data_IF_595815340836
#
_entry.id   IF_595815340836
#
_cell.length_a   1.000
_cell.length_b   1.000
_cell.length_c   1.000
_cell.angle_alpha   90.00
_cell.angle_beta   90.00
_cell.angle_gamma   90.00
#
_symmetry.space_group_name_H-M   'P 1'
#
loop_
_entity.id
_entity.type
_entity.pdbx_description
1 polymer ?
#
# COMPACT_ATOMS: atom_id res chain seq x y z
N UNK A 1 34.76 -12.44 93.78
CA UNK A 1 34.67 -13.72 92.89
C UNK A 1 33.12 -13.58 92.15
N UNK A 2 33.59 -13.36 90.78
CA UNK A 2 33.16 -13.73 89.88
C UNK A 2 32.23 -14.54 89.64
N UNK A 3 30.58 -13.98 89.84
CA UNK A 3 29.56 -15.37 89.87
C UNK A 3 29.53 -15.90 88.35
N UNK A 4 29.84 -17.08 87.79
CA UNK A 4 29.05 -17.26 87.04
C UNK A 4 27.86 -17.37 86.24
N UNK A 5 27.37 -16.79 85.47
CA UNK A 5 26.15 -16.45 84.88
C UNK A 5 25.32 -17.66 84.57
N UNK A 6 26.11 -18.46 83.82
CA UNK A 6 25.80 -19.89 83.57
C UNK A 6 25.56 -20.82 84.63
N UNK A 7 25.91 -20.79 85.18
CA UNK A 7 25.80 -21.33 86.86
C UNK A 7 24.11 -20.70 87.62
N UNK A 8 24.41 -19.46 87.54
CA UNK A 8 23.26 -18.66 88.27
C UNK A 8 21.90 -19.19 87.78
N UNK A 9 22.44 -18.89 86.21
CA UNK A 9 20.76 -19.53 85.39
C UNK A 9 20.78 -20.61 85.40
N UNK A 10 21.49 -21.61 85.32
CA UNK A 10 21.02 -23.19 85.74
C UNK A 10 20.34 -23.32 86.71
N UNK A 11 21.04 -22.55 88.21
CA UNK A 11 20.21 -22.62 89.54
C UNK A 11 19.20 -22.22 89.68
N UNK A 12 18.15 -20.84 88.96
CA UNK A 12 17.45 -20.47 88.96
C UNK A 12 16.39 -20.96 88.02
N UNK A 13 16.92 -21.53 86.90
CA UNK A 13 16.18 -22.46 86.33
C UNK A 13 15.70 -23.90 87.35
N UNK A 14 16.31 -24.55 87.96
CA UNK A 14 15.85 -25.53 88.76
C UNK A 14 15.09 -24.77 90.00
N UNK A 15 15.53 -23.45 90.44
CA UNK A 15 14.57 -23.42 91.49
C UNK A 15 12.76 -22.89 91.17
N UNK A 16 12.59 -22.69 89.91
CA UNK A 16 11.42 -22.06 88.93
C UNK A 16 10.83 -23.76 88.86
N UNK A 17 11.31 -24.75 88.42
CA UNK A 17 10.57 -25.81 88.25
C UNK A 17 10.16 -26.46 89.38
N UNK A 18 10.87 -26.15 90.55
CA UNK A 18 10.63 -26.80 91.79
C UNK A 18 9.47 -25.86 92.68
N UNK A 19 8.60 -24.76 92.21
CA UNK A 19 8.11 -23.59 92.84
C UNK A 19 8.56 -23.02 94.21
N UNK A 20 10.13 -23.09 93.85
CA UNK A 20 10.95 -22.53 94.89
C UNK A 20 11.19 -20.81 94.63
N UNK A 21 10.83 -19.95 95.53
CA UNK A 21 11.88 -18.53 95.58
C UNK A 21 12.76 -18.32 95.90
N UNK A 22 13.68 -18.80 94.50
CA UNK A 22 15.30 -18.72 94.78
C UNK A 22 15.87 -16.61 95.64
N UNK A 23 16.46 -17.16 96.92
CA UNK A 23 16.71 -15.73 97.01
C UNK A 23 18.48 -14.97 96.62
N UNK A 24 17.78 -14.12 95.86
CA UNK A 24 19.21 -13.92 95.23
C UNK A 24 20.45 -12.92 95.87
N UNK A 25 21.43 -12.83 96.04
CA UNK A 25 22.54 -11.96 96.36
C UNK A 25 22.56 -10.72 95.79
N UNK A 26 22.80 -9.39 96.32
CA UNK A 26 22.98 -8.30 95.82
C UNK A 26 24.35 -8.53 94.70
N UNK A 27 24.84 -9.74 94.83
CA UNK A 27 26.37 -9.51 93.99
C UNK A 27 25.22 -10.47 93.05
N UNK A 28 24.42 -11.24 93.22
CA UNK A 28 24.27 -12.06 91.64
C UNK A 28 23.40 -10.92 90.71
N UNK A 29 22.32 -10.44 91.66
CA UNK A 29 21.85 -9.58 90.91
C UNK A 29 22.21 -8.65 90.10
N UNK A 30 23.25 -7.91 90.40
CA UNK A 30 24.14 -7.18 90.06
C UNK A 30 25.05 -7.76 87.98
N UNK A 31 25.10 -8.87 89.08
CA UNK A 31 25.90 -10.12 87.89
C UNK A 31 24.89 -10.10 86.32
N UNK A 32 23.40 -9.98 86.78
CA UNK A 32 22.38 -10.36 86.04
C UNK A 32 22.46 -8.56 85.25
N UNK A 33 22.04 -8.06 86.25
CA UNK A 33 22.55 -6.45 84.79
C UNK A 33 23.31 -6.44 84.00
N UNK A 34 24.39 -6.57 84.58
CA UNK A 34 25.47 -6.23 83.67
C UNK A 34 25.72 -7.62 82.77
N UNK A 35 25.19 -8.62 82.49
CA UNK A 35 24.90 -9.29 81.65
C UNK A 35 24.17 -9.20 80.56
N UNK A 36 22.65 -8.52 81.28
CA UNK A 36 21.61 -8.14 80.25
C UNK A 36 21.70 -6.71 79.46
N UNK A 37 22.88 -6.10 80.28
CA UNK A 37 23.32 -4.70 79.68
C UNK A 37 24.36 -4.95 78.89
N UNK A 38 25.05 -6.05 78.88
CA UNK A 38 25.90 -6.20 77.60
C UNK A 38 25.16 -6.76 76.71
N UNK A 39 24.38 -7.79 77.03
CA UNK A 39 23.46 -9.05 75.63
C UNK A 39 22.61 -7.35 75.17
N UNK A 40 22.37 -6.36 75.43
CA UNK A 40 21.52 -5.41 74.91
C UNK A 40 22.36 -4.75 74.22
N UNK A 41 23.84 -4.28 74.76
CA UNK A 41 24.36 -3.14 73.93
C UNK A 41 24.93 -4.34 72.87
N UNK A 42 25.20 -5.18 72.82
CA UNK A 42 25.56 -6.31 71.35
C UNK A 42 24.78 -6.15 70.64
N UNK A 43 23.41 -6.49 71.04
CA UNK A 43 21.94 -6.53 70.14
C UNK A 43 21.94 -5.43 69.73
N UNK A 44 21.59 -4.20 69.99
CA UNK A 44 21.67 -2.69 69.43
C UNK A 44 22.74 -2.47 68.75
N UNK A 45 24.09 -3.10 68.74
CA UNK A 45 25.13 -2.90 68.28
C UNK A 45 25.05 -3.39 66.91
N UNK A 46 24.75 -4.89 66.96
CA UNK A 46 23.95 -5.78 65.56
C UNK A 46 23.13 -5.31 64.69
N UNK A 47 22.21 -4.56 65.35
CA UNK A 47 20.94 -3.85 64.79
C UNK A 47 21.43 -2.48 63.94
N UNK A 48 22.21 -1.71 64.55
CA UNK A 48 22.82 -0.44 64.17
C UNK A 48 23.56 -0.95 62.79
N UNK A 49 24.17 -1.91 63.09
CA UNK A 49 25.58 -2.28 62.08
C UNK A 49 24.66 -2.78 60.84
N UNK A 50 23.77 -3.27 61.00
CA UNK A 50 22.34 -3.93 59.98
C UNK A 50 22.23 -2.64 59.41
N UNK A 51 21.22 -1.68 59.85
CA UNK A 51 20.84 -0.62 59.77
C UNK A 51 21.74 0.33 58.55
N UNK A 52 22.67 0.53 59.03
CA UNK A 52 23.75 1.16 58.47
C UNK A 52 24.35 0.86 57.07
N UNK A 53 24.15 -0.84 57.01
CA UNK A 53 23.94 -1.46 55.61
C UNK A 53 23.15 -1.65 54.66
N UNK A 54 21.77 -1.53 55.58
CA UNK A 54 20.64 -1.46 54.24
C UNK A 54 20.85 -0.03 54.24
N UNK A 55 21.13 1.44 54.97
CA UNK A 55 20.43 2.21 54.43
C UNK A 55 21.60 2.55 53.15
N UNK A 56 23.05 2.25 52.79
CA UNK A 56 23.87 2.54 52.28
C UNK A 56 23.50 1.61 50.71
N UNK A 57 22.76 0.34 51.49
CA UNK A 57 22.36 -0.04 49.90
C UNK A 57 21.43 0.54 49.09
N UNK A 58 20.46 0.81 49.98
CA UNK A 58 19.38 1.87 49.99
C UNK A 58 19.54 3.13 48.85
N UNK A 59 20.22 3.74 49.38
CA UNK A 59 20.70 4.97 49.08
C UNK A 59 21.38 4.54 46.85
N UNK A 60 22.17 3.45 47.07
CA UNK A 60 22.76 2.84 45.93
C UNK A 60 21.57 2.85 44.57
N UNK A 61 21.07 2.11 45.68
CA UNK A 61 19.80 1.74 44.72
C UNK A 61 19.00 2.64 43.99
N UNK A 62 18.83 3.72 44.81
CA UNK A 62 18.20 5.27 45.16
C UNK A 62 19.05 5.75 43.87
N UNK A 63 20.02 5.61 44.01
CA UNK A 63 20.58 6.48 42.70
C UNK A 63 20.77 5.87 41.57
N UNK A 64 20.81 4.55 41.50
CA UNK A 64 21.17 4.14 40.05
C UNK A 64 19.22 4.48 39.59
N UNK A 65 18.16 3.82 40.28
CA UNK A 65 17.38 3.85 40.03
C UNK A 65 17.05 5.76 39.23
N UNK A 66 17.34 6.63 39.84
CA UNK A 66 17.44 7.99 39.08
C UNK A 66 18.16 8.05 37.90
N UNK A 67 19.57 7.56 37.68
CA UNK A 67 20.15 7.20 36.51
C UNK A 67 19.43 6.07 35.27
N UNK A 68 18.62 5.21 35.64
CA UNK A 68 17.85 4.42 34.66
C UNK A 68 16.68 5.24 34.33
N UNK A 69 16.09 6.05 35.40
CA UNK A 69 14.72 6.67 34.57
C UNK A 69 15.37 7.62 33.68
N UNK A 70 16.28 8.59 33.76
CA UNK A 70 17.27 9.74 33.08
C UNK A 70 17.23 8.75 31.65
N UNK A 71 18.05 7.61 31.70
CA UNK A 71 18.30 7.34 30.36
C UNK A 71 17.10 7.09 29.65
N UNK A 72 16.16 6.27 30.48
CA UNK A 72 15.08 5.89 30.01
C UNK A 72 14.02 6.95 29.16
N UNK A 73 14.14 8.30 29.74
CA UNK A 73 14.07 9.54 29.18
C UNK A 73 14.18 10.04 27.88
N UNK A 74 15.75 9.95 27.56
CA UNK A 74 16.63 9.90 26.47
C UNK A 74 16.11 8.98 25.51
N UNK A 75 15.70 7.98 26.11
CA UNK A 75 15.28 7.22 25.00
C UNK A 75 13.70 7.17 24.20
N UNK A 76 12.96 7.68 25.39
CA UNK A 76 11.31 8.02 24.82
C UNK A 76 12.14 8.67 23.66
N UNK A 77 12.36 10.11 24.09
CA UNK A 77 12.87 11.25 23.82
C UNK A 77 13.54 11.32 21.74
N UNK A 78 14.28 10.25 21.99
CA UNK A 78 14.83 9.98 20.83
C UNK A 78 14.33 9.35 19.80
N UNK A 79 13.66 8.20 20.54
CA UNK A 79 12.56 7.26 19.65
C UNK A 79 11.42 8.31 19.19
N UNK A 80 10.89 9.25 20.05
CA UNK A 80 9.83 10.26 19.10
C UNK A 80 10.49 11.25 18.52
N UNK A 81 11.51 11.44 18.33
CA UNK A 81 12.38 12.42 17.22
C UNK A 81 12.64 11.73 16.16
N UNK A 82 12.77 10.37 15.82
CA UNK A 82 12.81 9.72 15.07
C UNK A 82 11.82 9.07 14.42
N UNK A 83 10.84 8.95 14.96
CA UNK A 83 9.88 8.88 14.14
C UNK A 83 8.99 10.08 13.84
N UNK A 84 8.82 11.36 14.38
CA UNK A 84 8.71 12.76 13.92
C UNK A 84 9.57 12.54 12.49
N UNK A 85 10.67 12.36 12.82
CA UNK A 85 11.53 12.39 11.30
C UNK A 85 11.24 11.95 10.07
N UNK A 86 10.32 10.84 10.22
CA UNK A 86 10.12 9.76 8.84
C UNK A 86 8.90 9.65 8.62
N UNK A 87 7.95 10.38 9.94
CA UNK A 87 6.73 10.75 9.87
C UNK A 87 6.95 12.34 8.63
N UNK A 88 7.52 13.03 9.19
CA UNK A 88 7.94 14.53 8.11
C UNK A 88 8.45 13.82 6.47
N UNK A 89 9.60 13.09 6.59
CA UNK A 89 9.96 12.51 5.46
C UNK A 89 9.10 12.17 5.04
N UNK A 90 8.76 10.96 5.09
CA UNK A 90 7.43 10.48 4.28
C UNK A 90 6.35 11.34 3.50
N UNK A 91 5.97 12.68 4.44
CA UNK A 91 4.78 13.45 4.18
C UNK A 91 5.40 14.52 3.29
N UNK A 92 6.97 14.85 3.23
CA UNK A 92 7.35 15.50 2.23
C UNK A 92 7.87 14.90 1.21
N UNK A 93 7.63 13.62 0.96
CA UNK A 93 8.10 12.62 -0.14
C UNK A 93 6.82 12.52 -0.73
N UNK A 94 5.53 12.76 0.15
CA UNK A 94 4.47 12.05 -1.20
C UNK A 94 3.92 13.53 -1.71
N UNK A 95 4.05 15.15 -0.46
CA UNK A 95 3.74 16.12 -1.32
C UNK A 95 4.73 16.10 -2.18
N UNK A 96 6.34 15.82 -2.52
CA UNK A 96 6.79 16.37 -3.36
C UNK A 96 6.38 15.54 -4.70
N UNK A 97 5.87 14.63 -4.21
CA UNK A 97 5.03 13.47 -5.41
C UNK A 97 3.79 13.77 -5.70
N UNK A 98 2.82 14.72 -5.26
CA UNK A 98 1.39 14.52 -5.29
C UNK A 98 1.56 15.51 -6.74
N UNK A 99 1.55 14.86 -7.71
CA UNK A 99 1.10 15.51 -9.25
C UNK A 99 -0.10 15.55 -9.03
N UNK A 100 -0.23 16.98 -9.46
CA UNK A 100 -1.90 17.19 -9.70
C UNK A 100 -2.01 16.68 -11.13
N UNK A 101 -3.00 15.95 -11.21
CA UNK A 101 -3.56 15.43 -12.21
C UNK A 101 -3.90 16.51 -13.37
N UNK A 102 -3.70 16.73 -14.68
CA UNK A 102 -4.87 17.66 -15.28
C UNK A 102 -6.09 17.85 -15.44
N UNK A 103 -6.79 18.52 -15.49
CA UNK A 103 -8.43 18.67 -15.22
C UNK A 103 -8.70 17.93 -16.75
N UNK A 104 -8.34 17.60 -17.91
CA UNK A 104 -8.77 16.86 -18.67
C UNK A 104 -8.44 15.58 -18.39
N UNK A 105 -7.44 15.17 -17.24
CA UNK A 105 -7.63 13.71 -17.09
C UNK A 105 -8.79 13.19 -16.39
N UNK A 106 -9.65 14.09 -15.74
CA UNK A 106 -10.97 14.14 -14.76
C UNK A 106 -11.65 14.00 -15.49
N UNK A 107 -12.24 15.05 -16.93
CA UNK A 107 -12.93 14.91 -18.36
C UNK A 107 -13.28 13.76 -18.71
N UNK A 108 -11.63 13.06 -18.80
CA UNK A 108 -11.67 11.53 -19.41
C UNK A 108 -12.18 10.51 -18.56
N UNK A 109 -11.93 10.31 -16.92
CA UNK A 109 -12.74 9.50 -16.27
C UNK A 109 -14.19 9.85 -16.27
N UNK A 110 -14.62 11.19 -16.44
CA UNK A 110 -16.25 11.24 -15.78
C UNK A 110 -16.75 10.45 -17.22
N UNK A 111 -16.28 10.98 -18.54
CA UNK A 111 -16.79 10.39 -19.99
C UNK A 111 -16.34 8.49 -19.91
N UNK A 112 -15.64 8.09 -19.09
CA UNK A 112 -15.61 6.94 -19.41
C UNK A 112 -16.78 6.06 -18.56
N UNK A 113 -16.92 6.66 -17.57
CA UNK A 113 -17.85 6.34 -16.52
C UNK A 113 -19.61 6.80 -17.04
N UNK A 114 -19.42 7.67 -18.16
CA UNK A 114 -20.94 8.07 -18.49
C UNK A 114 -21.78 7.98 -19.47
N UNK A 115 -20.88 8.09 -21.18
CA UNK A 115 -20.94 6.91 -22.10
C UNK A 115 -21.73 5.96 -22.12
N UNK A 116 -22.27 5.79 -23.18
CA UNK A 116 -22.67 4.26 -23.38
C UNK A 116 -21.75 3.41 -24.20
N UNK A 117 -21.64 2.86 -23.81
CA UNK A 117 -20.28 1.72 -24.19
C UNK A 117 -21.16 0.49 -24.70
N UNK A 118 -21.96 0.89 -25.69
CA UNK A 118 -22.72 0.08 -26.89
C UNK A 118 -22.57 -1.55 -26.47
N UNK A 119 -23.40 -2.06 -25.44
CA UNK A 119 -23.32 -3.01 -24.79
C UNK A 119 -21.83 -3.92 -24.65
N UNK A 120 -20.85 -2.91 -24.74
CA UNK A 120 -19.53 -3.76 -24.01
C UNK A 120 -19.16 -3.11 -23.24
N UNK A 121 -18.85 -3.82 -21.85
CA UNK A 121 -18.46 -3.69 -20.55
C UNK A 121 -17.32 -2.78 -20.43
N UNK A 122 -15.75 -3.17 -21.45
CA UNK A 122 -14.89 -2.19 -21.15
C UNK A 122 -14.51 -2.01 -22.55
N UNK A 123 -15.18 -1.08 -23.53
CA UNK A 123 -14.77 -0.22 -24.44
C UNK A 123 -13.69 0.03 -25.17
N UNK A 124 -12.99 -0.51 -26.46
CA UNK A 124 -11.61 0.18 -26.68
C UNK A 124 -12.39 1.26 -27.94
N UNK A 125 -12.68 2.68 -28.05
CA UNK A 125 -13.21 3.49 -29.00
C UNK A 125 -12.47 3.40 -30.06
N UNK A 126 -12.68 2.65 -31.64
CA UNK A 126 -11.66 2.62 -32.55
C UNK A 126 -12.72 3.53 -33.61
N UNK A 127 -11.61 4.30 -34.24
CA UNK A 127 -11.89 5.10 -35.44
C UNK A 127 -11.36 3.89 -36.80
N UNK A 128 -12.48 3.88 -37.33
CA UNK A 128 -12.09 2.50 -38.49
C UNK A 128 -12.58 3.40 -39.71
N UNK A 129 -11.12 3.35 -40.68
CA UNK A 129 -12.31 3.70 -42.27
C UNK A 129 -12.07 2.83 -43.41
N UNK A 130 -12.79 3.19 -44.46
CA UNK A 130 -13.47 1.92 -45.25
C UNK A 130 -12.17 1.92 -46.23
N UNK A 131 -11.29 0.87 -46.65
CA UNK A 131 -10.39 0.49 -47.57
C UNK A 131 -10.82 -0.66 -48.65
N UNK A 132 -11.11 -0.01 -49.64
CA UNK A 132 -10.50 -1.21 -51.34
C UNK A 132 -8.98 -1.95 -51.01
N UNK A 133 -9.61 -3.27 -51.18
CA UNK A 133 -8.22 -3.93 -51.60
C UNK A 133 -8.74 -5.07 -52.78
N UNK A 134 -8.03 -5.26 -53.13
CA UNK A 134 -8.20 -6.48 -54.47
C UNK A 134 -8.41 -7.57 -53.61
N UNK A 135 -9.43 -8.45 -53.30
CA UNK A 135 -10.02 -9.47 -53.11
C UNK A 135 -10.03 -10.38 -54.58
N UNK A 136 -10.79 -11.66 -53.67
CA UNK A 136 -10.94 -12.98 -54.79
C UNK A 136 -12.51 -13.03 -54.65
N UNK A 137 -12.54 -13.02 -56.46
CA UNK A 137 -13.82 -12.86 -57.17
C UNK A 137 -15.15 -14.40 -56.57
N UNK A 138 -14.17 -15.27 -55.70
CA UNK A 138 -14.60 -16.29 -55.43
C UNK A 138 -15.77 -16.06 -53.76
N UNK A 139 -15.03 -14.96 -53.41
CA UNK A 139 -15.12 -14.81 -51.85
C UNK A 139 -16.62 -13.56 -51.60
N UNK A 140 -17.65 -13.68 -52.82
CA UNK A 140 -18.79 -12.27 -52.73
C UNK A 140 -17.72 -11.15 -52.42
N UNK A 141 -17.19 -10.15 -53.44
CA UNK A 141 -16.91 -8.83 -53.47
C UNK A 141 -17.68 -7.78 -53.04
N UNK A 142 -17.04 -6.66 -52.72
CA UNK A 142 -17.77 -6.24 -52.44
C UNK A 142 -18.48 -5.04 -53.78
N UNK A 143 -17.20 -5.08 -54.48
CA UNK A 143 -17.82 -4.82 -56.10
C UNK A 143 -16.80 -5.33 -57.29
N UNK A 144 -17.09 -5.43 -58.76
CA UNK A 144 -16.12 -5.41 -59.57
C UNK A 144 -15.56 -4.23 -59.98
N UNK A 145 -14.34 -3.83 -60.27
CA UNK A 145 -13.63 -2.86 -60.79
C UNK A 145 -13.08 -3.48 -62.03
N UNK A 146 -13.38 -2.75 -63.44
CA UNK A 146 -12.91 -2.73 -65.06
C UNK A 146 -11.86 -1.56 -64.80
N UNK A 147 -10.93 -2.31 -65.13
CA UNK A 147 -9.40 -1.23 -65.27
C UNK A 147 -9.06 -1.19 -66.77
N UNK A 148 -8.26 -0.09 -67.34
CA UNK A 148 -8.07 -0.23 -68.70
C UNK A 148 -6.10 1.41 -68.62
N UNK A 149 -5.41 0.47 -68.70
CA UNK A 149 -4.30 1.37 -68.53
C UNK A 149 -4.27 1.46 -67.39
N UNK A 150 -4.25 1.30 -66.21
CA UNK A 150 -4.00 1.53 -64.45
C UNK A 150 -5.04 2.88 -64.07
N UNK A 151 -6.19 2.92 -65.31
CA UNK A 151 -7.76 3.99 -64.93
C UNK A 151 -8.81 2.68 -64.84
N UNK A 152 -9.61 3.13 -63.81
CA UNK A 152 -11.07 2.74 -63.23
C UNK A 152 -11.80 3.27 -64.80
N UNK A 153 -12.54 2.21 -65.29
CA UNK A 153 -13.52 2.78 -66.63
C UNK A 153 -14.64 3.49 -65.80
N UNK A 154 -15.46 4.07 -66.91
CA UNK A 154 -16.79 4.69 -66.52
C UNK A 154 -17.84 3.45 -65.79
N UNK A 155 -18.71 3.56 -65.22
CA UNK A 155 -19.23 3.15 -64.63
C UNK A 155 -20.43 2.08 -65.82
N UNK A 156 -20.87 2.58 -66.61
CA UNK A 156 -21.51 2.15 -68.03
C UNK A 156 -20.49 1.33 -68.70
N UNK A 157 -19.62 1.63 -68.91
CA UNK A 157 -18.28 0.44 -69.45
C UNK A 157 -18.32 -0.56 -68.42
N UNK A 158 -17.94 -0.13 -67.13
CA UNK A 158 -17.66 -1.48 -66.35
C UNK A 158 -19.06 -2.35 -66.62
N UNK A 159 -20.26 -1.90 -66.68
CA UNK A 159 -21.85 -2.50 -66.62
C UNK A 159 -21.39 -3.54 -67.86
N UNK A 160 -21.01 -3.02 -69.06
CA UNK A 160 -20.91 -3.73 -70.48
C UNK A 160 -20.01 -4.80 -70.71
N UNK A 161 -18.95 -4.22 -70.16
CA UNK A 161 -17.60 -5.68 -69.93
C UNK A 161 -18.10 -6.54 -69.21
N UNK A 162 -18.73 -6.30 -67.82
CA UNK A 162 -19.04 -7.55 -66.81
C UNK A 162 -20.20 -8.33 -67.28
N UNK A 163 -21.22 -7.69 -68.27
CA UNK A 163 -21.93 -8.81 -68.95
C UNK A 163 -21.54 -9.36 -69.68
N UNK A 164 -20.37 -9.12 -70.83
CA UNK A 164 -19.94 -9.68 -71.88
C UNK A 164 -18.53 -10.77 -70.92
N UNK A 165 -18.15 -10.76 -69.71
CA UNK A 165 -17.74 -12.03 -69.24
C UNK A 165 -18.11 -12.98 -68.86
N UNK A 166 -19.78 -12.58 -68.37
CA UNK A 166 -20.26 -13.02 -67.64
C UNK A 166 -20.86 -14.36 -68.56
N UNK A 167 -21.27 -13.72 -70.06
CA UNK A 167 -21.53 -14.23 -71.12
C UNK A 167 -20.52 -15.36 -72.04
N UNK A 168 -19.13 -15.20 -71.45
CA UNK A 168 -18.03 -16.07 -71.59
C UNK A 168 -17.11 -15.01 -72.98
N UNK A 169 -17.24 -14.12 -73.21
CA UNK A 169 -17.48 -13.19 -74.09
C UNK A 169 -15.91 -12.35 -73.95
N UNK A 170 -14.78 -12.06 -75.13
CA UNK A 170 -14.00 -11.20 -74.90
C UNK A 170 -14.16 -10.36 -74.24
N UNK A 171 -13.09 -9.79 -73.26
CA UNK A 171 -13.52 -8.03 -73.01
C UNK A 171 -12.03 -7.71 -73.10
N UNK A 172 -11.69 -7.76 -74.30
CA UNK A 172 -10.35 -6.75 -74.83
C UNK A 172 -9.48 -6.17 -74.49
N UNK A 173 -8.83 -7.41 -73.35
CA UNK A 173 -7.41 -6.81 -72.74
C UNK A 173 -7.86 -6.34 -71.51
N UNK A 174 -9.20 -5.79 -70.96
CA UNK A 174 -9.56 -4.76 -69.69
C UNK A 174 -9.17 -6.09 -68.68
N UNK A 175 -8.91 -5.28 -67.85
CA UNK A 175 -8.30 -5.93 -65.99
C UNK A 175 -9.51 -5.88 -65.43
N UNK A 176 -10.04 -7.25 -64.74
CA UNK A 176 -10.64 -7.36 -64.12
C UNK A 176 -10.47 -7.55 -62.69
N UNK A 177 -10.87 -6.77 -61.51
CA UNK A 177 -10.52 -6.96 -60.23
C UNK A 177 -11.70 -6.71 -59.36
N UNK A 178 -11.88 -7.99 -58.44
CA UNK A 178 -13.30 -8.36 -57.43
C UNK A 178 -12.31 -7.44 -56.11
N UNK A 179 -13.17 -6.15 -56.46
CA UNK A 179 -12.62 -5.35 -54.93
C UNK A 179 -13.54 -5.98 -53.49
N UNK A 180 -12.48 -5.84 -52.60
CA UNK A 180 -12.93 -6.13 -50.86
C UNK A 180 -13.41 -4.61 -50.45
N UNK A 181 -14.36 -4.42 -49.77
CA UNK A 181 -14.23 -2.92 -48.43
C UNK A 181 -13.54 -3.55 -47.73
N UNK A 182 -12.57 -3.52 -47.00
CA UNK A 182 -12.24 -3.73 -44.96
C UNK A 182 -12.42 -2.46 -44.67
N UNK A 183 -12.65 -2.80 -43.39
CA UNK A 183 -12.12 -1.92 -42.39
C UNK A 183 -10.82 -1.71 -42.00
N UNK A 184 -10.29 -0.59 -42.21
CA UNK A 184 -8.48 -0.14 -41.95
C UNK A 184 -8.63 0.56 -40.60
N UNK A 185 -7.81 -0.28 -39.38
CA UNK A 185 -7.57 0.84 -38.40
C UNK A 185 -6.91 1.85 -38.54
N UNK A 186 -7.77 2.82 -38.02
CA UNK A 186 -6.77 4.35 -37.89
C UNK A 186 -6.37 4.98 -36.61
N UNK A 187 -7.01 4.90 -35.13
CA UNK A 187 -7.02 4.90 -34.10
C UNK A 187 -7.85 4.58 -32.90
N UNK A 188 -7.24 4.39 -31.81
CA UNK A 188 -7.90 4.04 -30.31
C UNK A 188 -8.06 4.98 -29.58
N UNK A 189 -9.22 4.98 -28.91
CA UNK A 189 -9.48 5.93 -27.49
C UNK A 189 -9.96 5.43 -26.71
N UNK A 190 -9.63 6.72 -25.35
CA UNK A 190 -10.34 5.55 -24.15
C UNK A 190 -11.82 5.96 -23.95
N UNK A 191 -12.92 7.12 -25.12
CA UNK A 191 -14.01 7.60 -24.79
C UNK A 191 -14.18 7.83 -26.58
N UNK A 192 -16.02 7.91 -26.21
CA UNK A 192 -16.27 7.90 -27.83
C UNK A 192 -15.99 9.62 -28.29
N UNK A 193 -16.15 10.35 -27.13
CA UNK A 193 -15.82 11.66 -27.53
C UNK A 193 -14.43 12.01 -28.07
N UNK A 194 -13.36 11.44 -27.35
CA UNK A 194 -11.69 11.18 -28.26
C UNK A 194 -12.19 11.12 -29.74
N UNK A 195 -12.24 10.18 -30.00
CA UNK A 195 -12.37 9.39 -31.60
C UNK A 195 -13.68 10.94 -32.30
N UNK A 196 -14.64 10.91 -31.75
CA UNK A 196 -15.34 12.48 -32.30
C UNK A 196 -14.45 13.75 -32.43
N UNK A 197 -13.52 13.65 -31.77
CA UNK A 197 -12.85 15.09 -31.36
C UNK A 197 -11.41 14.78 -32.81
N UNK A 198 -11.16 13.63 -32.59
CA UNK A 198 -9.78 13.30 -33.77
C UNK A 198 -10.69 13.08 -35.05
N UNK A 199 -12.11 12.25 -35.17
CA UNK A 199 -12.63 12.82 -36.64
C UNK A 199 -12.85 14.11 -36.98
N UNK A 200 -12.89 14.87 -36.06
CA UNK A 200 -13.29 16.68 -36.29
C UNK A 200 -12.11 17.66 -36.79
N UNK A 201 -10.89 16.87 -36.30
CA UNK A 201 -9.34 17.34 -36.56
C UNK A 201 -8.91 16.94 -37.98
N UNK A 202 -9.11 15.42 -37.82
CA UNK A 202 -8.28 14.80 -39.08
C UNK A 202 -9.12 14.20 -40.06
N UNK A 203 -10.46 13.80 -40.13
CA UNK A 203 -11.63 13.26 -40.87
C UNK A 203 -11.65 13.87 -42.18
N UNK A 204 -11.30 14.68 -42.54
CA UNK A 204 -11.28 15.03 -44.15
C UNK A 204 -9.88 14.48 -44.87
N UNK A 205 -8.82 13.82 -44.31
CA UNK A 205 -8.12 13.07 -44.75
C UNK A 205 -7.93 11.64 -44.61
N UNK A 206 -9.59 11.17 -44.31
CA UNK A 206 -10.08 9.52 -43.84
C UNK A 206 -11.32 9.26 -44.86
N UNK A 207 -11.22 8.40 -45.35
CA UNK A 207 -12.11 7.40 -46.70
C UNK A 207 -13.32 6.43 -45.50
N UNK A 208 -14.66 7.52 -45.59
CA UNK A 208 -15.86 6.55 -44.86
C UNK A 208 -15.57 6.39 -43.22
N UNK A 209 -14.88 7.19 -42.68
CA UNK A 209 -14.34 6.70 -41.26
C UNK A 209 -16.06 6.83 -40.26
N UNK A 210 -16.07 5.81 -39.54
CA UNK A 210 -16.66 5.22 -38.33
C UNK A 210 -15.93 5.03 -37.19
N UNK A 211 -16.64 5.45 -36.34
CA UNK A 211 -16.32 5.11 -34.88
C UNK A 211 -17.12 3.57 -33.95
N UNK A 212 -15.96 2.63 -33.51
CA UNK A 212 -16.70 1.21 -33.45
C UNK A 212 -16.37 1.05 -32.30
N UNK A 213 -16.87 0.97 -31.37
CA UNK A 213 -17.09 0.02 -29.84
C UNK A 213 -16.01 -1.45 -29.78
N UNK A 214 -14.64 -1.47 -29.86
CA UNK A 214 -14.14 -2.79 -29.88
C UNK A 214 -14.27 -3.36 -28.10
N UNK A 215 -14.51 -4.46 -27.95
CA UNK A 215 -13.97 -5.05 -26.51
C UNK A 215 -12.24 -5.29 -26.39
N UNK A 216 -12.41 -4.52 -24.89
CA UNK A 216 -11.34 -4.47 -25.18
C UNK A 216 -10.32 -5.94 -24.31
N UNK A 217 -11.15 -7.13 -24.73
CA UNK A 217 -11.11 -8.53 -23.89
C UNK A 217 -9.86 -8.78 -24.39
N UNK A 218 -9.27 -9.65 -23.19
CA UNK A 218 -7.93 -10.17 -22.89
C UNK A 218 -6.43 -9.16 -23.57
N UNK A 219 -7.24 -7.62 -23.05
CA UNK A 219 -6.28 -6.38 -22.87
C UNK A 219 -6.19 -6.15 -21.47
N UNK A 220 -5.32 -6.63 -21.19
CA UNK A 220 -5.18 -6.67 -19.06
C UNK A 220 -4.73 -4.91 -19.26
N UNK A 221 -3.78 -4.59 -19.98
CA UNK A 221 -2.80 -3.32 -19.72
C UNK A 221 -3.87 -1.83 -20.19
N UNK A 222 -4.54 -2.09 -21.23
CA UNK A 222 -5.73 -1.08 -21.06
C UNK A 222 -6.75 -1.33 -20.60
N UNK A 223 -7.39 -2.32 -19.97
CA UNK A 223 -8.55 -2.60 -18.54
C UNK A 223 -7.99 -1.72 -17.80
N UNK A 224 -6.88 -2.65 -17.21
CA UNK A 224 -6.07 -1.19 -16.00
C UNK A 224 -5.78 0.37 -16.07
N UNK A 225 -5.30 0.66 -16.97
CA UNK A 225 -5.06 2.01 -17.22
C UNK A 225 -6.61 2.67 -17.60
N UNK A 226 -7.61 1.95 -18.22
CA UNK A 226 -8.55 2.72 -18.62
C UNK A 226 -9.72 2.91 -17.00
N UNK A 227 -9.54 1.64 -16.23
CA UNK A 227 -10.13 1.52 -14.81
C UNK A 227 -9.66 2.39 -13.93
N UNK A 228 -8.40 3.01 -14.31
CA UNK A 228 -7.34 4.13 -13.27
C UNK A 228 -7.91 5.27 -13.64
N UNK A 229 -8.25 5.66 -14.75
CA UNK A 229 -9.26 6.71 -15.40
C UNK A 229 -9.95 7.38 -14.87
N UNK A 230 -10.72 5.85 -15.19
CA UNK A 230 -12.41 5.85 -14.67
C UNK A 230 -12.40 5.95 -12.95
N UNK A 231 -11.43 5.89 -11.97
CA UNK A 231 -11.38 6.09 -10.63
C UNK A 231 -11.08 6.85 -10.62
N UNK A 232 -10.37 7.98 -10.79
CA UNK A 232 -10.12 9.08 -11.17
C UNK A 232 -11.32 10.12 -9.90
N UNK A 233 -11.63 11.01 -8.98
CA UNK A 233 -12.47 11.41 -8.84
C UNK A 233 -12.08 13.40 -8.25
N UNK A 234 -12.73 13.85 -9.06
CA UNK A 234 -11.91 15.52 -8.54
C UNK A 234 -12.36 15.97 -7.13
N UNK A 235 -11.35 16.19 -6.39
CA UNK A 235 -11.79 16.36 -4.80
C UNK A 235 -11.07 17.69 -5.10
N UNK A 236 -12.30 18.33 -4.63
CA UNK A 236 -12.54 19.70 -4.51
C UNK A 236 -11.43 20.69 -3.23
N UNK A 237 -10.45 21.20 -3.95
CA UNK A 237 -9.70 21.91 -2.70
C UNK A 237 -10.86 22.74 -1.77
#
# INVERSE_FOLDING_TARGET
MTTDITELAQRLATCAKEDTYPVLSPADCGALVEALEKAQTESTAGVAGMTESYETTISMLKSRIAELEESHAQVIQSRDHYKRMTEEGLKQLAESRTVKLSPELYTIGELIRTQDNRITDQPMFVVFQKREIIGSDEHSPSRICWVWDGEEVSELRARRLEALYQDGRDTRGYDRYAMQEVDEFVTACFTEHGCKDYLRQNGHNLRLPYIYACGSFRNNEYQLVRNWLAGIKWEAE
#
